data_IF_541466214148
#
_entry.id   IF_541466214148
#
_cell.length_a   1.000
_cell.length_b   1.000
_cell.length_c   1.000
_cell.angle_alpha   90.00
_cell.angle_beta   90.00
_cell.angle_gamma   90.00
#
_symmetry.space_group_name_H-M   'P 1'
#
loop_
_entity.id
_entity.type
_entity.pdbx_description
1 polymer ?
#
# COMPACT_ATOMS: atom_id res chain seq x y z
N UNK A 1 5.19 -6.56 23.68
CA UNK A 1 4.12 -8.13 23.38
C UNK A 1 5.18 -8.88 22.35
N UNK A 2 5.42 -10.21 22.49
CA UNK A 2 6.04 -10.74 21.24
C UNK A 2 5.00 -10.96 20.01
N UNK A 3 6.11 -10.20 18.90
CA UNK A 3 5.29 -10.30 17.76
C UNK A 3 6.16 -10.31 16.33
N UNK A 4 5.30 -11.31 16.26
CA UNK A 4 6.04 -12.36 14.54
C UNK A 4 5.51 -11.25 13.26
N UNK A 5 6.37 -10.88 12.45
CA UNK A 5 6.14 -10.06 11.49
C UNK A 5 6.68 -11.17 9.57
N UNK A 6 5.63 -11.58 9.28
CA UNK A 6 6.07 -12.63 8.42
C UNK A 6 6.16 -11.29 6.91
N UNK A 7 7.53 -11.41 6.61
CA UNK A 7 7.58 -10.51 5.25
C UNK A 7 8.96 -9.61 6.94
N UNK A 8 8.74 -8.19 6.56
CA UNK A 8 9.70 -7.04 7.32
C UNK A 8 10.37 -6.34 7.00
N UNK A 9 11.50 -6.73 5.48
CA UNK A 9 12.62 -5.94 5.34
C UNK A 9 12.65 -5.35 4.33
N UNK A 10 11.04 -4.67 3.87
CA UNK A 10 11.06 -3.69 2.53
C UNK A 10 10.17 -2.92 3.05
N UNK A 11 8.92 -2.64 2.31
CA UNK A 11 8.58 -0.86 3.07
C UNK A 11 7.40 -1.05 3.76
N UNK A 12 6.59 -1.72 3.84
CA UNK A 12 5.62 -1.44 5.05
C UNK A 12 6.29 -2.40 6.10
N UNK A 13 6.80 -3.38 6.18
CA UNK A 13 7.42 -4.31 7.05
C UNK A 13 8.84 -3.18 7.86
N UNK A 14 9.52 -2.80 7.21
CA UNK A 14 10.48 -1.78 7.94
C UNK A 14 9.84 -0.91 8.82
N UNK A 15 9.06 -0.40 8.41
CA UNK A 15 8.11 0.88 9.28
C UNK A 15 7.35 0.24 10.45
N UNK A 16 6.56 -0.67 10.10
CA UNK A 16 6.08 -2.26 11.21
C UNK A 16 7.49 -2.54 12.47
N UNK A 17 8.57 -2.38 11.70
CA UNK A 17 9.79 -2.88 12.62
C UNK A 17 10.12 -1.79 13.57
N UNK A 18 10.59 -0.81 12.83
CA UNK A 18 10.80 0.66 13.80
C UNK A 18 9.80 0.76 14.64
N UNK A 19 8.23 1.34 14.25
CA UNK A 19 7.54 1.45 15.16
C UNK A 19 7.33 0.27 16.24
N UNK A 20 7.18 -1.22 15.98
CA UNK A 20 7.48 -2.23 17.12
C UNK A 20 8.52 -1.77 18.07
N UNK A 21 9.51 -1.69 17.52
CA UNK A 21 10.79 -1.42 18.72
C UNK A 21 10.80 -0.30 19.58
N UNK A 22 9.89 0.74 18.98
CA UNK A 22 9.82 2.22 19.44
C UNK A 22 9.13 2.04 20.77
N UNK A 23 8.05 1.00 20.26
CA UNK A 23 6.81 0.69 21.73
C UNK A 23 7.74 -0.19 22.54
N UNK A 24 8.58 -0.64 21.88
CA UNK A 24 9.40 -1.76 23.08
C UNK A 24 8.63 -3.26 22.90
N UNK A 25 8.12 -3.52 22.16
CA UNK A 25 7.78 -5.04 21.38
C UNK A 25 8.91 -6.17 21.20
N UNK A 26 9.07 -7.22 21.43
CA UNK A 26 10.12 -7.83 21.39
C UNK A 26 9.50 -8.60 20.10
N UNK A 27 10.28 -8.47 18.95
CA UNK A 27 9.70 -8.90 17.17
C UNK A 27 10.73 -9.65 16.61
N UNK A 28 10.37 -10.68 15.95
CA UNK A 28 10.77 -11.29 15.28
C UNK A 28 10.42 -11.48 14.10
N UNK A 29 11.03 -11.59 12.65
CA UNK A 29 11.01 -11.40 11.48
C UNK A 29 11.30 -13.12 10.79
N UNK A 30 9.98 -13.01 9.91
CA UNK A 30 10.14 -14.27 9.48
C UNK A 30 10.35 -14.00 7.51
N UNK A 31 11.53 -14.38 6.89
CA UNK A 31 11.76 -13.99 5.70
C UNK A 31 12.78 -15.08 5.11
N UNK A 32 12.76 -14.80 3.82
CA UNK A 32 13.64 -15.61 3.09
C UNK A 32 15.22 -15.16 3.09
N UNK A 33 15.57 -14.00 3.78
CA UNK A 33 16.82 -13.37 3.76
C UNK A 33 17.56 -12.84 2.41
N UNK A 34 16.53 -12.69 1.00
CA UNK A 34 16.95 -12.17 0.33
C UNK A 34 17.57 -10.95 -0.29
N UNK A 35 16.63 -10.06 1.02
CA UNK A 35 15.99 -8.31 1.02
C UNK A 35 16.87 -7.81 2.84
N UNK A 36 16.97 -6.89 2.65
CA UNK A 36 17.37 -6.70 4.20
C UNK A 36 17.91 -7.41 5.42
N UNK A 37 18.61 -8.38 4.98
CA UNK A 37 19.56 -9.32 6.21
C UNK A 37 19.95 -8.65 7.06
N UNK A 38 20.87 -7.08 6.66
CA UNK A 38 21.46 -6.22 7.53
C UNK A 38 20.52 -5.27 8.41
N UNK A 39 19.23 -5.40 7.83
CA UNK A 39 18.39 -4.36 8.89
C UNK A 39 17.95 -4.96 10.09
N UNK A 40 17.69 -3.82 11.31
CA UNK A 40 17.27 -4.90 12.53
C UNK A 40 18.30 -5.87 13.00
N UNK A 41 19.80 -5.36 13.32
CA UNK A 41 20.56 -6.36 13.81
C UNK A 41 19.99 -6.49 15.15
N UNK A 42 19.69 -5.83 16.09
CA UNK A 42 18.57 -6.25 17.31
C UNK A 42 17.44 -7.47 17.06
N UNK A 43 17.17 -7.52 16.55
CA UNK A 43 15.77 -8.61 16.11
C UNK A 43 16.29 -9.40 15.72
N UNK A 44 15.20 -11.05 16.16
CA UNK A 44 15.66 -12.11 15.84
C UNK A 44 15.16 -12.29 13.89
N UNK A 45 15.93 -12.97 13.25
CA UNK A 45 15.80 -13.32 12.02
C UNK A 45 15.48 -15.14 12.13
N UNK A 46 14.34 -15.38 11.53
CA UNK A 46 13.77 -16.66 11.14
C UNK A 46 14.15 -16.79 9.80
N UNK A 47 14.74 -17.75 9.22
CA UNK A 47 14.74 -17.74 8.52
C UNK A 47 14.42 -19.14 7.42
N UNK A 48 13.39 -18.16 6.61
CA UNK A 48 12.25 -19.49 5.70
C UNK A 48 11.55 -18.80 4.74
N UNK A 49 10.67 -20.08 3.89
CA UNK A 49 10.05 -19.47 2.64
C UNK A 49 8.31 -19.76 2.80
N UNK A 50 7.81 -18.88 2.99
CA UNK A 50 6.17 -19.23 3.26
C UNK A 50 6.05 -19.96 2.08
N UNK A 51 6.09 -20.05 1.04
CA UNK A 51 5.70 -21.00 -0.47
C UNK A 51 5.81 -22.06 0.23
N UNK A 52 7.09 -22.36 1.03
CA UNK A 52 7.81 -23.51 0.53
C UNK A 52 8.24 -24.73 2.21
N UNK A 53 8.48 -23.99 2.81
CA UNK A 53 8.60 -24.28 4.35
C UNK A 53 8.73 -23.24 5.13
N UNK A 54 7.69 -23.84 6.50
CA UNK A 54 7.09 -22.94 7.69
C UNK A 54 8.24 -23.42 8.89
N UNK A 55 8.57 -24.81 8.92
CA UNK A 55 9.51 -25.68 9.89
C UNK A 55 9.78 -25.05 11.02
N UNK A 56 10.89 -23.95 10.73
CA UNK A 56 11.47 -22.86 11.50
C UNK A 56 10.42 -21.66 12.69
N UNK A 57 9.12 -21.57 12.25
CA UNK A 57 7.94 -21.28 13.24
C UNK A 57 7.49 -22.52 13.88
N UNK A 58 7.61 -23.79 13.88
CA UNK A 58 7.28 -24.39 14.58
C UNK A 58 7.89 -24.72 16.15
N UNK A 59 6.89 -24.85 17.12
CA UNK A 59 6.82 -24.96 18.40
C UNK A 59 7.75 -23.90 19.04
N UNK A 60 7.12 -22.51 18.50
CA UNK A 60 7.58 -21.29 18.82
C UNK A 60 6.21 -20.75 19.35
N UNK A 61 6.05 -19.28 19.84
CA UNK A 61 4.81 -18.74 20.37
C UNK A 61 4.86 -17.47 20.22
N UNK A 62 4.03 -16.62 19.99
CA UNK A 62 3.94 -15.26 20.36
C UNK A 62 2.87 -14.30 20.75
N UNK A 63 2.72 -13.30 20.98
CA UNK A 63 0.92 -12.77 21.35
C UNK A 63 0.20 -12.24 20.22
N UNK A 64 1.31 -11.60 18.76
CA UNK A 64 0.47 -11.50 17.87
C UNK A 64 1.32 -12.08 16.58
N UNK A 65 0.47 -11.91 15.04
CA UNK A 65 1.51 -12.25 13.71
C UNK A 65 0.84 -10.97 12.95
N UNK A 66 1.87 -10.60 12.20
CA UNK A 66 1.48 -9.26 11.19
C UNK A 66 1.61 -9.88 10.23
N UNK A 67 0.70 -10.11 8.79
CA UNK A 67 0.85 -10.78 7.90
C UNK A 67 1.14 -9.58 6.26
N UNK A 68 2.66 -9.40 6.05
CA UNK A 68 2.61 -8.34 5.24
C UNK A 68 2.56 -9.06 3.95
N UNK A 69 3.17 -10.06 3.60
CA UNK A 69 2.93 -10.62 2.32
C UNK A 69 2.23 -11.71 1.74
N UNK A 70 1.41 -11.68 2.40
CA UNK A 70 0.47 -13.02 1.87
C UNK A 70 -0.31 -12.57 -0.06
N UNK A 71 -0.07 -13.64 -0.65
CA UNK A 71 -0.02 -13.00 -2.03
C UNK A 71 -1.47 -14.15 -2.42
N UNK A 72 -1.21 -15.41 -2.38
CA UNK A 72 -1.91 -16.14 -2.52
C UNK A 72 -2.35 -17.58 -1.45
N UNK A 73 -3.68 -17.74 -1.29
CA UNK A 73 -5.18 -18.08 -0.46
C UNK A 73 -4.24 -18.92 0.00
N UNK A 74 -3.62 -19.99 -0.89
CA UNK A 74 -2.98 -21.68 -0.27
C UNK A 74 -1.50 -20.91 0.58
N UNK A 75 -0.81 -20.13 0.33
CA UNK A 75 -0.11 -20.07 1.40
C UNK A 75 -0.17 -18.83 2.73
N UNK A 76 -0.95 -18.24 2.79
CA UNK A 76 -2.00 -17.56 3.59
C UNK A 76 -2.82 -18.40 4.54
N UNK A 77 -3.04 -19.73 4.02
CA UNK A 77 -3.88 -20.60 4.70
C UNK A 77 -2.83 -21.70 5.68
N UNK A 78 -1.64 -21.76 5.18
CA UNK A 78 -0.15 -23.22 5.69
C UNK A 78 -0.20 -22.00 6.57
N UNK A 79 0.11 -20.63 6.67
CA UNK A 79 1.02 -19.71 7.73
C UNK A 79 -0.33 -19.69 8.52
N UNK A 80 -1.14 -19.27 8.74
CA UNK A 80 -2.21 -19.12 9.15
C UNK A 80 -3.18 -20.50 10.21
N UNK A 81 -3.25 -21.83 9.01
CA UNK A 81 -3.14 -23.04 10.08
C UNK A 81 -2.10 -23.31 11.11
N UNK A 82 -0.73 -22.77 10.78
CA UNK A 82 0.49 -23.19 11.60
C UNK A 82 0.39 -22.61 12.50
N UNK A 83 0.71 -21.18 12.85
CA UNK A 83 0.41 -20.29 13.69
C UNK A 83 -1.05 -19.81 14.22
N UNK A 84 -2.31 -20.89 14.08
CA UNK A 84 -3.38 -20.86 14.69
C UNK A 84 -3.00 -21.49 16.17
N UNK A 85 -1.85 -22.48 16.51
CA UNK A 85 -1.81 -22.62 17.69
C UNK A 85 -0.49 -21.93 18.25
N UNK A 86 -0.48 -20.85 17.90
CA UNK A 86 0.79 -20.71 17.94
C UNK A 86 1.14 -18.65 18.19
N UNK A 87 -0.53 -18.00 18.06
CA UNK A 87 -0.78 -17.04 18.74
C UNK A 87 -2.40 -16.73 18.69
N UNK A 88 -2.65 -15.75 19.29
CA UNK A 88 -4.15 -15.26 19.77
C UNK A 88 -4.64 -13.99 18.71
N UNK A 89 -3.87 -13.38 17.75
CA UNK A 89 -4.24 -12.88 16.82
C UNK A 89 -3.33 -12.55 15.72
N UNK A 90 -4.11 -12.36 14.42
CA UNK A 90 -3.62 -12.06 12.84
C UNK A 90 -4.57 -11.12 12.78
N UNK A 91 -2.99 -10.18 12.14
CA UNK A 91 -3.45 -8.97 11.00
C UNK A 91 -2.78 -9.53 9.93
N UNK A 92 -4.08 -9.59 8.92
CA UNK A 92 -3.18 -9.79 7.75
C UNK A 92 -3.73 -8.07 6.89
N UNK A 93 -2.39 -8.41 6.38
CA UNK A 93 -2.16 -7.26 4.94
C UNK A 93 -2.95 -6.92 3.79
N UNK A 94 -4.06 -7.03 3.83
CA UNK A 94 -4.81 -6.57 2.42
C UNK A 94 -4.66 -5.56 1.28
N UNK A 95 -5.59 -5.24 0.85
CA UNK A 95 -5.70 -4.23 -0.06
C UNK A 95 -7.18 -3.23 -0.20
N UNK A 96 -7.54 -2.26 -0.72
CA UNK A 96 -8.76 -1.85 -1.27
C UNK A 96 -8.81 -2.32 -2.80
N UNK A 97 -8.27 -2.90 -3.04
CA UNK A 97 -8.33 -3.36 -4.59
C UNK A 97 -9.07 -5.01 -4.96
N UNK A 98 -9.36 -5.28 -3.52
CA UNK A 98 -10.30 -6.93 -3.26
C UNK A 98 -11.49 -6.51 -3.62
N UNK A 99 -12.24 -4.94 -4.07
CA UNK A 99 -13.28 -4.88 -4.09
C UNK A 99 -13.85 -5.45 -5.60
N UNK A 100 -14.24 -5.52 -5.95
CA UNK A 100 -14.85 -6.42 -7.62
C UNK A 100 -15.02 -5.39 -8.12
N UNK A 101 -15.70 -4.15 -8.04
CA UNK A 101 -15.66 -2.98 -8.87
C UNK A 101 -15.86 -1.27 -7.88
N UNK A 102 -15.92 -0.27 -8.42
CA UNK A 102 -15.81 0.82 -7.59
C UNK A 102 -17.25 1.56 -8.30
N UNK A 103 -18.10 1.34 -8.49
CA UNK A 103 -18.96 1.92 -8.92
C UNK A 103 -19.46 3.45 -8.26
N UNK A 104 -19.17 3.90 -7.41
CA UNK A 104 -19.23 5.43 -6.24
C UNK A 104 -18.58 5.90 -5.58
N UNK A 105 -18.83 6.78 -4.92
CA UNK A 105 -17.92 7.16 -3.92
C UNK A 105 -18.40 6.65 -2.66
N UNK A 106 -17.36 6.90 -1.87
CA UNK A 106 -17.94 6.43 -0.01
C UNK A 106 -18.70 4.81 0.05
N UNK A 107 -17.73 3.99 -0.31
CA UNK A 107 -17.46 2.06 -0.57
C UNK A 107 -17.21 2.11 0.90
N UNK A 108 -17.63 1.07 1.61
CA UNK A 108 -17.13 0.54 2.77
C UNK A 108 -17.11 -1.07 2.87
N UNK A 109 -16.50 -1.47 3.51
CA UNK A 109 -16.30 -2.84 4.07
C UNK A 109 -17.12 -3.65 3.82
N UNK A 110 -18.44 -3.36 3.28
CA UNK A 110 -19.19 -4.60 2.79
C UNK A 110 -20.12 -4.42 1.59
N UNK A 111 -19.25 -3.82 1.11
CA UNK A 111 -19.17 -3.73 -0.37
C UNK A 111 -18.39 -5.20 -1.06
N UNK A 112 -18.75 -5.66 -2.42
CA UNK A 112 -18.64 -7.27 -2.86
C UNK A 112 -17.02 -7.13 -3.14
N UNK A 113 -16.89 -8.11 -2.98
CA UNK A 113 -15.01 -8.36 -3.52
C UNK A 113 -15.27 -9.31 -4.16
N UNK A 114 -14.01 -8.98 -5.12
CA UNK A 114 -13.51 -10.21 -6.60
C UNK A 114 -13.42 -11.59 -6.06
N UNK A 115 -13.41 -12.27 -7.12
CA UNK A 115 -13.72 -13.76 -6.87
C UNK A 115 -12.79 -14.83 -7.96
N UNK A 116 -12.30 -15.33 -7.96
CA UNK A 116 -11.86 -16.07 -9.33
C UNK A 116 -12.80 -17.74 -9.38
N UNK A 117 -12.70 -17.99 -10.73
CA UNK A 117 -12.95 -19.61 -10.67
C UNK A 117 -12.17 -20.63 -10.17
N UNK A 118 -12.12 -21.78 -9.84
CA UNK A 118 -11.39 -22.63 -10.09
C UNK A 118 -10.33 -22.02 -11.04
N UNK A 119 -10.90 -22.63 -12.23
CA UNK A 119 -9.96 -22.73 -13.15
C UNK A 119 -8.56 -21.26 -13.35
N UNK A 120 -9.11 -20.11 -12.91
CA UNK A 120 -8.42 -18.92 -13.09
C UNK A 120 -7.60 -18.61 -11.65
N UNK A 121 -7.89 -19.69 -10.33
CA UNK A 121 -6.90 -19.70 -9.17
C UNK A 121 -5.87 -20.60 -9.45
N UNK A 122 -6.30 -21.98 -10.45
CA UNK A 122 -5.25 -22.46 -10.62
C UNK A 122 -4.43 -22.01 -11.98
N UNK A 123 -4.30 -21.45 -12.59
CA UNK A 123 -3.63 -21.06 -13.15
C UNK A 123 -2.53 -19.84 -12.52
N UNK A 124 -2.72 -19.09 -11.34
CA UNK A 124 -1.93 -18.23 -10.70
C UNK A 124 -1.02 -19.48 -9.81
N UNK A 125 -1.12 -20.61 -9.64
CA UNK A 125 -0.36 -21.57 -8.80
C UNK A 125 1.02 -21.21 -9.38
N UNK A 126 1.45 -21.55 -10.46
CA UNK A 126 2.36 -21.91 -11.75
C UNK A 126 3.47 -20.32 -11.10
N UNK A 127 3.13 -19.35 -11.09
CA UNK A 127 3.48 -18.24 -11.53
C UNK A 127 4.60 -17.72 -10.68
N UNK A 128 5.95 -17.52 -11.34
CA UNK A 128 6.57 -17.24 -9.99
C UNK A 128 6.81 -15.53 -9.78
N UNK A 129 6.34 -15.17 -10.24
CA UNK A 129 5.51 -13.81 -9.93
C UNK A 129 4.02 -13.46 -9.35
N UNK A 130 3.81 -12.42 -8.57
CA UNK A 130 2.54 -12.89 -8.11
C UNK A 130 1.58 -12.17 -9.66
N UNK A 131 0.20 -12.60 -9.38
CA UNK A 131 -0.87 -12.52 -10.80
C UNK A 131 -0.99 -10.88 -10.36
N UNK A 132 -0.65 -9.90 -11.44
CA UNK A 132 -1.18 -8.38 -10.77
C UNK A 132 -2.55 -8.63 -11.53
N UNK A 133 -3.23 -9.29 -12.76
CA UNK A 133 -4.39 -9.29 -13.35
C UNK A 133 -5.21 -9.63 -12.07
N UNK A 134 -4.87 -10.67 -11.24
CA UNK A 134 -6.18 -11.41 -10.27
C UNK A 134 -5.63 -10.60 -9.19
N UNK A 135 -4.66 -9.66 -8.65
CA UNK A 135 -3.96 -9.41 -7.19
C UNK A 135 -5.28 -8.63 -6.43
N UNK A 136 -6.65 -8.58 -6.73
CA UNK A 136 -7.34 -8.03 -5.66
C UNK A 136 -8.03 -9.32 -5.51
N UNK A 137 -8.57 -10.22 -6.71
CA UNK A 137 -9.07 -11.28 -6.07
C UNK A 137 -8.58 -12.27 -4.95
N UNK A 138 -7.05 -12.31 -4.92
CA UNK A 138 -6.22 -13.29 -4.64
C UNK A 138 -5.84 -12.63 -3.21
N UNK A 139 -6.23 -11.37 -3.14
CA UNK A 139 -6.26 -10.88 -1.87
C UNK A 139 -7.53 -11.22 -1.27
N UNK A 140 -8.73 -10.83 -1.78
CA UNK A 140 -9.94 -11.20 -1.08
C UNK A 140 -9.76 -12.62 -0.68
N UNK A 141 -9.43 -13.71 -1.17
CA UNK A 141 -9.43 -15.33 -0.83
C UNK A 141 -7.89 -15.59 0.09
N UNK A 142 -7.45 -14.64 0.62
CA UNK A 142 -6.33 -14.32 1.47
C UNK A 142 -6.75 -13.98 2.83
N UNK A 143 -7.82 -13.49 2.76
CA UNK A 143 -8.69 -12.92 4.04
C UNK A 143 -9.76 -13.94 4.05
N UNK A 144 -10.52 -14.64 3.56
CA UNK A 144 -11.17 -16.10 3.56
C UNK A 144 -9.83 -17.00 3.98
N UNK A 145 -9.29 -17.37 3.75
CA UNK A 145 -8.10 -18.43 3.78
C UNK A 145 -7.59 -17.93 5.44
N UNK A 146 -7.27 -17.08 5.92
CA UNK A 146 -6.68 -16.68 7.21
C UNK A 146 -7.99 -16.59 8.02
N UNK A 147 -9.09 -16.29 7.86
CA UNK A 147 -10.54 -16.15 9.09
C UNK A 147 -11.06 -17.39 8.92
N UNK A 148 -10.95 -18.22 7.89
CA UNK A 148 -10.93 -20.04 8.10
C UNK A 148 -10.12 -20.54 9.16
N UNK A 149 -8.68 -20.47 8.91
CA UNK A 149 -8.60 -21.02 10.12
C UNK A 149 -7.72 -20.47 11.07
N UNK A 150 -8.19 -19.23 11.68
CA UNK A 150 -8.39 -18.33 12.61
C UNK A 150 -9.65 -17.64 13.01
N UNK A 151 -10.79 -18.71 13.29
CA UNK A 151 -11.94 -17.45 13.21
C UNK A 151 -11.86 -16.51 14.54
N UNK A 152 -12.71 -15.64 14.53
CA UNK A 152 -12.99 -14.47 15.36
C UNK A 152 -11.53 -13.95 15.82
N UNK A 153 -10.46 -14.21 15.18
CA UNK A 153 -9.31 -13.81 15.47
C UNK A 153 -8.21 -12.84 14.33
N UNK A 154 -8.53 -12.89 13.45
CA UNK A 154 -8.01 -12.10 12.18
C UNK A 154 -9.08 -10.62 12.25
N UNK A 155 -7.95 -9.63 11.62
CA UNK A 155 -8.05 -8.61 11.05
C UNK A 155 -7.22 -8.48 9.56
N UNK A 156 -8.40 -8.14 8.98
CA UNK A 156 -7.76 -7.42 7.35
C UNK A 156 -7.56 -6.17 7.34
N UNK A 157 -6.12 -5.66 7.23
CA UNK A 157 -6.68 -4.29 6.89
C UNK A 157 -6.07 -3.88 5.44
N UNK A 158 -6.97 -3.36 4.44
CA UNK A 158 -7.46 -3.03 2.93
C UNK A 158 -6.50 -1.44 3.06
N UNK A 159 -5.37 -1.39 2.69
CA UNK A 159 -4.95 0.00 2.30
C UNK A 159 -5.28 0.48 0.87
N UNK A 160 -5.26 1.40 0.91
CA UNK A 160 -5.28 2.29 -0.70
C UNK A 160 -3.58 1.93 -1.16
N UNK A 161 -3.51 3.32 -1.67
CA UNK A 161 -1.99 3.86 -2.07
C UNK A 161 -1.06 4.19 -0.78
N UNK A 162 0.04 2.93 -0.36
CA UNK A 162 0.65 3.28 0.30
C UNK A 162 1.69 3.88 0.34
N UNK A 163 2.11 5.22 0.71
CA UNK A 163 3.16 6.23 0.63
C UNK A 163 4.40 6.22 1.53
N UNK A 164 5.56 6.75 0.90
CA UNK A 164 6.81 7.39 2.01
C UNK A 164 7.95 6.87 1.80
N UNK A 165 8.98 7.67 2.52
CA UNK A 165 10.34 6.70 2.84
C UNK A 165 10.73 5.01 1.93
N UNK A 166 11.12 4.76 1.53
CA UNK A 166 11.09 3.40 0.71
C UNK A 166 9.92 2.68 0.42
N UNK A 167 9.00 3.40 -0.55
CA UNK A 167 8.53 3.14 -1.42
C UNK A 167 8.93 2.77 -2.58
N UNK A 168 9.19 1.82 -3.46
CA UNK A 168 9.63 1.19 -4.33
C UNK A 168 8.80 1.45 -5.33
N UNK A 169 7.64 1.52 -5.29
CA UNK A 169 6.76 2.21 -6.34
C UNK A 169 6.71 3.77 -7.05
N UNK A 170 7.57 4.25 -6.83
CA UNK A 170 7.62 5.35 -6.93
C UNK A 170 6.49 6.60 -7.56
N UNK A 171 5.07 5.80 -7.16
CA UNK A 171 3.87 6.62 -7.59
C UNK A 171 4.09 7.97 -6.82
N UNK A 172 3.76 7.72 -5.43
CA UNK A 172 3.97 8.94 -4.57
C UNK A 172 5.19 10.15 -5.08
N UNK A 173 6.15 9.44 -4.79
CA UNK A 173 7.65 10.10 -4.44
C UNK A 173 7.39 10.50 -6.19
N UNK A 174 6.76 10.15 -7.35
CA UNK A 174 7.39 10.76 -8.46
C UNK A 174 6.72 12.34 -8.45
N UNK A 175 5.57 12.96 -7.64
CA UNK A 175 4.92 13.87 -7.37
C UNK A 175 6.27 14.74 -6.72
N UNK A 176 6.05 14.47 -5.31
CA UNK A 176 7.70 15.59 -4.74
C UNK A 176 8.95 15.77 -5.81
N UNK A 177 9.54 14.53 -5.98
CA UNK A 177 10.58 14.59 -7.00
C UNK A 177 10.47 14.99 -8.27
N UNK A 178 9.42 15.56 -8.64
CA UNK A 178 8.84 15.78 -10.45
C UNK A 178 9.16 17.62 -9.82
N UNK A 179 8.20 17.75 -8.73
CA UNK A 179 7.91 19.44 -8.37
C UNK A 179 9.14 19.81 -8.17
N UNK A 180 9.58 19.69 -7.45
CA UNK A 180 11.16 19.67 -6.95
C UNK A 180 12.38 20.19 -8.12
N UNK A 181 12.20 19.30 -9.10
CA UNK A 181 12.81 19.73 -10.76
C UNK A 181 12.30 21.04 -10.87
N UNK A 182 11.05 21.98 -10.70
CA UNK A 182 11.16 23.54 -10.79
C UNK A 182 9.92 22.88 -12.52
N UNK A 183 9.86 24.04 -12.93
CA UNK A 183 9.16 24.68 -14.51
C UNK A 183 8.16 23.92 -14.59
N UNK A 184 7.66 24.19 -16.00
CA UNK A 184 6.29 23.54 -16.24
C UNK A 184 5.39 22.36 -16.39
N UNK A 185 4.60 22.01 -16.03
CA UNK A 185 4.34 20.61 -15.23
C UNK A 185 3.36 20.13 -16.06
N UNK A 186 2.65 19.05 -16.42
CA UNK A 186 1.72 18.32 -16.87
C UNK A 186 0.56 17.77 -15.39
N UNK A 187 0.04 18.50 -15.16
CA UNK A 187 -0.74 18.38 -13.80
C UNK A 187 -2.46 16.95 -14.61
N UNK A 188 -2.67 16.42 -14.19
CA UNK A 188 -4.63 15.52 -14.81
C UNK A 188 -5.55 15.61 -14.15
N UNK A 189 -6.09 15.81 -15.15
CA UNK A 189 -7.66 16.22 -15.17
C UNK A 189 -7.89 17.22 -14.49
N UNK A 190 -9.24 17.42 -13.13
CA UNK A 190 -9.24 18.72 -12.70
C UNK A 190 -8.30 18.67 -11.26
N UNK A 191 -8.12 19.96 -11.34
CA UNK A 191 -7.35 20.28 -9.88
C UNK A 191 -8.17 19.72 -8.88
N UNK A 192 -9.76 19.98 -8.85
CA UNK A 192 -10.43 19.85 -7.81
C UNK A 192 -11.10 17.64 -7.46
N UNK A 193 -10.25 17.30 -8.32
CA UNK A 193 -10.04 15.79 -8.60
C UNK A 193 -9.68 15.23 -6.88
N UNK A 194 -10.41 14.63 -5.87
CA UNK A 194 -10.29 13.83 -5.08
C UNK A 194 -8.74 12.79 -5.09
N UNK A 195 -8.21 12.71 -4.10
CA UNK A 195 -6.69 11.35 -4.37
C UNK A 195 -7.05 11.00 -2.90
N UNK A 196 -6.66 9.55 -2.60
CA UNK A 196 -6.62 8.64 -1.33
C UNK A 196 -5.26 8.09 -1.41
N UNK A 197 -4.65 8.74 0.00
CA UNK A 197 -3.16 7.63 0.14
C UNK A 197 -3.42 7.21 1.63
N UNK A 198 -2.08 6.40 2.37
CA UNK A 198 -1.51 6.61 3.29
C UNK A 198 -0.41 6.94 3.68
N UNK A 199 0.32 7.38 4.31
CA UNK A 199 1.58 7.21 4.86
C UNK A 199 1.77 6.32 5.68
N UNK A 200 3.42 5.45 4.80
CA UNK A 200 3.49 4.25 5.53
C UNK A 200 3.29 4.23 6.76
N UNK A 201 3.91 4.83 7.69
CA UNK A 201 4.42 4.93 8.92
C UNK A 201 2.98 5.47 9.76
N UNK A 202 1.84 5.59 9.00
CA UNK A 202 0.41 5.89 9.97
C UNK A 202 -0.31 4.47 10.43
N UNK A 203 0.20 3.76 8.74
CA UNK A 203 -0.52 2.39 8.29
C UNK A 203 0.24 1.60 9.75
N UNK A 204 1.72 2.28 9.77
CA UNK A 204 2.20 0.65 10.37
C UNK A 204 1.88 1.29 12.19
N UNK A 205 1.67 2.40 12.49
CA UNK A 205 0.94 2.59 13.89
C UNK A 205 -0.11 2.32 14.20
N UNK A 206 -0.89 2.26 13.57
CA UNK A 206 -2.55 1.81 13.36
C UNK A 206 -2.09 0.30 13.15
N UNK A 207 -1.88 -0.37 12.28
CA UNK A 207 -1.43 -2.14 12.51
C UNK A 207 -0.64 -2.93 14.01
N UNK A 208 -0.36 -1.42 14.20
CA UNK A 208 0.63 -1.84 15.39
C UNK A 208 -0.18 -2.09 16.36
N UNK A 209 -1.33 -0.70 16.42
CA UNK A 209 -2.79 -0.80 17.47
C UNK A 209 -3.82 -1.85 17.52
N UNK A 210 -4.31 -2.30 16.02
CA UNK A 210 -5.02 -3.20 15.95
C UNK A 210 -4.86 -4.67 16.43
N UNK A 211 -3.00 -4.89 16.49
CA UNK A 211 -2.43 -6.22 16.79
C UNK A 211 -2.19 -6.21 18.30
N UNK A 212 -1.82 -4.77 19.33
CA UNK A 212 -2.08 -4.82 20.52
C UNK A 212 -2.91 -4.77 21.34
N UNK A 213 -4.56 -4.48 20.78
CA UNK A 213 -6.20 -4.11 21.09
C UNK A 213 -6.87 -6.05 20.69
N UNK A 214 -6.00 -6.38 19.96
CA UNK A 214 -6.16 -7.44 19.36
C UNK A 214 -7.74 -7.47 18.53
N UNK A 215 -8.11 -6.07 17.93
CA UNK A 215 -9.18 -5.70 16.88
C UNK A 215 -9.63 -6.75 15.84
N UNK A 216 -10.41 -6.82 15.71
CA UNK A 216 -10.41 -8.24 14.40
C UNK A 216 -11.65 -7.53 13.92
N UNK A 217 -12.24 -8.40 12.21
CA UNK A 217 -12.90 -7.75 11.39
C UNK A 217 -12.05 -7.08 10.39
N UNK A 218 -12.82 -6.44 9.06
CA UNK A 218 -12.10 -6.08 7.92
C UNK A 218 -12.54 -4.50 8.25
N UNK A 219 -11.08 -3.72 7.62
CA UNK A 219 -11.47 -2.13 8.00
C UNK A 219 -10.53 -1.86 6.75
N UNK A 220 -11.03 -0.79 6.13
CA UNK A 220 -10.23 0.37 4.81
C UNK A 220 -9.44 1.22 5.46
N UNK A 221 -7.99 1.02 5.23
CA UNK A 221 -7.08 1.62 5.82
C UNK A 221 -6.63 2.66 5.03
N UNK A 222 -6.96 3.84 4.56
CA UNK A 222 -6.08 4.41 3.33
C UNK A 222 -6.52 5.87 4.05
N UNK A 223 -5.99 7.14 3.43
CA UNK A 223 -6.33 8.58 4.08
C UNK A 223 -6.54 9.49 2.73
N UNK A 224 -6.27 11.00 3.36
CA UNK A 224 -6.03 11.35 4.49
C UNK A 224 -7.90 11.08 4.93
N UNK A 225 -8.18 11.95 6.70
CA UNK A 225 -9.00 11.76 7.41
C UNK A 225 -10.09 13.08 6.75
N UNK A 226 -9.96 14.10 6.02
CA UNK A 226 -10.31 14.91 5.33
C UNK A 226 -10.41 14.65 3.45
N UNK A 227 -11.26 15.60 2.64
CA UNK A 227 -10.90 15.40 1.78
C UNK A 227 -9.15 16.01 1.03
N UNK A 228 -8.78 15.20 -0.09
CA UNK A 228 -7.73 15.48 -0.35
C UNK A 228 -7.41 15.97 -1.89
N UNK A 229 -7.43 17.09 -2.82
CA UNK A 229 -7.45 17.43 -4.21
C UNK A 229 -5.65 17.18 -4.17
N UNK A 230 -6.09 16.74 -5.57
CA UNK A 230 -4.88 16.55 -6.54
C UNK A 230 -3.83 18.14 -6.58
N UNK A 231 -4.77 19.06 -6.75
CA UNK A 231 -4.16 20.55 -6.68
C UNK A 231 -3.80 20.70 -5.18
N UNK A 232 -4.11 20.53 -3.81
CA UNK A 232 -3.26 20.56 -2.67
C UNK A 232 -2.12 19.96 -2.45
N UNK A 233 -2.45 18.68 -3.17
CA UNK A 233 -0.77 17.69 -3.36
C UNK A 233 0.31 17.80 -3.89
N UNK A 234 -0.45 19.03 -5.16
CA UNK A 234 0.59 19.79 -6.03
C UNK A 234 1.36 20.98 -5.62
N UNK A 235 0.60 21.77 -4.40
CA UNK A 235 0.72 23.10 -4.02
C UNK A 235 1.34 23.09 -3.01
N UNK A 236 1.59 21.69 -2.18
CA UNK A 236 2.22 21.52 -1.25
C UNK A 236 3.46 20.87 -1.55
N UNK A 237 3.49 19.87 -2.35
CA UNK A 237 4.60 19.84 -2.76
C UNK A 237 5.65 20.94 -3.36
N UNK A 238 5.10 21.79 -4.00
CA UNK A 238 5.92 23.38 -4.60
C UNK A 238 5.95 23.94 -3.12
N UNK A 239 5.61 24.07 -2.02
CA UNK A 239 6.15 24.81 -1.17
C UNK A 239 6.97 24.37 -0.07
N UNK A 240 7.05 22.98 -0.09
CA UNK A 240 8.05 22.01 0.51
C UNK A 240 9.22 22.30 -0.07
N UNK A 241 9.06 21.92 -1.25
CA UNK A 241 10.75 21.85 -2.73
C UNK A 241 11.10 23.19 -2.36
N UNK A 242 10.10 24.62 -2.27
CA UNK A 242 10.68 25.74 -2.35
C UNK A 242 11.06 26.22 -4.10
N UNK A 243 10.45 25.27 -4.81
CA UNK A 243 10.80 25.32 -6.38
C UNK A 243 9.83 25.97 -7.23
N UNK A 244 10.20 26.88 -8.26
CA UNK A 244 9.52 27.08 -8.86
C UNK A 244 8.30 27.24 -10.05
N UNK A 245 7.99 25.63 -9.71
CA UNK A 245 6.79 24.89 -10.49
C UNK A 245 5.53 25.53 -10.72
N UNK A 246 4.93 25.41 -12.36
CA UNK A 246 3.92 25.53 -12.66
C UNK A 246 2.95 24.61 -13.06
N UNK A 247 1.42 24.27 -13.07
CA UNK A 247 1.01 23.55 -13.10
C UNK A 247 0.17 23.79 -14.64
N UNK A 248 -0.30 22.87 -15.20
CA UNK A 248 -0.75 23.14 -16.70
C UNK A 248 -1.60 21.82 -16.80
N UNK A 249 -3.41 21.79 -15.87
CA UNK A 249 -3.86 20.86 -16.13
C UNK A 249 -4.75 20.43 -17.41
N UNK A 250 -4.36 19.02 -18.10
CA UNK A 250 -4.62 18.27 -19.17
C UNK A 250 -5.74 17.47 -18.66
N UNK A 251 -7.00 17.75 -19.40
CA UNK A 251 -8.25 17.27 -18.79
C UNK A 251 -8.07 15.71 -19.17
N UNK A 252 -9.13 14.84 -18.95
CA UNK A 252 -8.94 13.22 -18.79
C UNK A 252 -9.83 13.18 -20.65
N UNK A 253 -9.92 13.80 -21.45
CA UNK A 253 -10.14 13.13 -22.27
C UNK A 253 -8.70 13.60 -23.35
N UNK A 254 -8.44 14.68 -22.90
CA UNK A 254 -6.93 15.26 -23.77
C UNK A 254 -6.10 14.13 -23.27
N UNK A 255 -6.04 13.49 -22.25
CA UNK A 255 -4.93 12.71 -21.94
C UNK A 255 -4.69 11.37 -22.26
N UNK A 256 -6.15 10.82 -22.21
CA UNK A 256 -6.70 9.60 -23.13
C UNK A 256 -6.54 9.60 -24.22
N UNK A 257 -6.79 10.29 -25.04
CA UNK A 257 -6.61 10.47 -26.60
C UNK A 257 -5.20 10.62 -26.67
N UNK A 258 -4.40 11.09 -25.68
CA UNK A 258 -3.02 11.39 -26.26
C UNK A 258 -2.36 9.82 -25.39
N UNK A 259 -3.00 8.45 -25.00
CA UNK A 259 -2.69 7.43 -24.50
C UNK A 259 -2.09 7.66 -23.60
N UNK A 260 -1.90 8.70 -22.67
CA UNK A 260 -0.97 8.76 -21.17
C UNK A 260 -1.63 7.53 -20.21
N UNK A 261 -0.52 6.77 -19.57
CA UNK A 261 -1.31 5.30 -18.93
C UNK A 261 -1.91 6.17 -17.57
N UNK A 262 -3.03 5.85 -17.50
CA UNK A 262 -3.48 5.72 -15.91
C UNK A 262 -2.97 5.40 -15.14
N UNK A 263 -2.77 5.60 -14.05
CA UNK A 263 -1.65 5.47 -12.39
C UNK A 263 -0.56 4.80 -12.71
N UNK A 264 -0.02 5.04 -13.84
CA UNK A 264 1.79 4.25 -14.12
C UNK A 264 2.15 5.40 -14.36
N UNK A 265 1.48 6.06 -15.21
CA UNK A 265 2.27 7.35 -16.40
C UNK A 265 1.99 8.99 -15.26
N UNK A 266 0.69 8.66 -15.01
CA UNK A 266 0.15 9.84 -13.86
C UNK A 266 -0.54 9.26 -13.33
N UNK A 267 0.58 9.03 -11.63
CA UNK A 267 0.21 8.36 -10.49
C UNK A 267 -1.50 9.37 -9.81
N UNK A 268 -2.40 8.54 -9.37
CA UNK A 268 -3.09 8.98 -8.29
C UNK A 268 -4.09 9.65 -9.42
N UNK A 269 -4.40 9.74 -11.03
CA UNK A 269 -5.08 10.06 -11.55
C UNK A 269 -5.79 8.55 -12.03
N UNK A 270 -6.99 8.68 -12.53
CA UNK A 270 -8.25 7.67 -13.11
C UNK A 270 -9.08 8.09 -13.86
N UNK A 271 -9.06 8.24 -14.93
CA UNK A 271 -10.26 9.20 -16.57
C UNK A 271 -11.16 8.43 -15.99
N UNK A 272 -12.49 9.50 -16.28
CA UNK A 272 -13.74 9.39 -16.02
C UNK A 272 -14.11 8.01 -16.59
N UNK A 273 -13.52 7.83 -18.01
CA UNK A 273 -13.43 6.87 -18.65
C UNK A 273 -13.74 5.06 -18.23
N UNK A 274 -12.55 5.09 -17.34
CA UNK A 274 -12.47 3.61 -16.80
C UNK A 274 -13.89 3.75 -15.64
N UNK A 275 -14.82 4.28 -15.35
CA UNK A 275 -16.01 3.59 -14.51
C UNK A 275 -15.92 3.73 -12.93
N UNK A 276 -14.79 3.78 -12.35
CA UNK A 276 -14.08 3.69 -10.75
C UNK A 276 -14.40 4.77 -10.00
N UNK A 277 -15.15 5.73 -10.10
CA UNK A 277 -15.50 7.08 -9.23
C UNK A 277 -15.34 6.82 -7.73
N UNK A 278 -15.69 5.42 -7.71
CA UNK A 278 -15.33 4.67 -5.54
C UNK A 278 -14.08 4.72 -5.23
N UNK A 279 -12.83 4.87 -6.34
CA UNK A 279 -11.80 3.88 -5.99
C UNK A 279 -10.79 4.96 -4.80
N UNK A 280 -10.68 6.24 -5.71
CA UNK A 280 -10.37 7.21 -4.46
C UNK A 280 -11.28 7.88 -3.98
N UNK A 281 -12.07 7.40 -3.58
CA UNK A 281 -12.94 7.68 -2.30
C UNK A 281 -13.41 6.88 -1.58
N UNK A 282 -12.36 5.69 -0.95
CA UNK A 282 -13.19 4.58 -0.25
C UNK A 282 -13.51 5.24 0.94
N UNK A 283 -14.34 4.76 1.83
CA UNK A 283 -15.21 4.97 3.19
C UNK A 283 -14.00 4.30 4.68
N UNK A 284 -13.53 5.33 5.47
CA UNK A 284 -12.35 4.80 6.12
C UNK A 284 -12.72 5.12 7.67
N UNK A 285 -14.48 4.97 7.58
CA UNK A 285 -14.74 5.86 9.17
C UNK A 285 -14.80 4.53 10.47
N UNK A 286 -14.70 3.19 9.54
CA UNK A 286 -14.33 1.92 11.19
C UNK A 286 -13.35 2.28 11.45
N UNK A 287 -12.13 2.81 10.13
CA UNK A 287 -10.69 2.35 10.75
C UNK A 287 -10.84 3.61 12.05
N UNK A 288 -10.89 5.25 11.35
CA UNK A 288 -10.69 6.19 12.23
C UNK A 288 -11.48 5.91 13.71
N UNK A 289 -12.62 5.54 13.43
CA UNK A 289 -13.38 4.74 15.16
C UNK A 289 -12.48 3.93 15.83
N UNK A 290 -11.82 3.39 14.95
CA UNK A 290 -10.80 2.57 15.74
C UNK A 290 -9.61 2.91 15.91
N UNK A 291 -9.01 4.43 15.77
CA UNK A 291 -8.04 5.07 16.17
C UNK A 291 -6.72 4.93 14.91
N UNK A 292 -7.44 5.07 13.85
CA UNK A 292 -6.67 5.37 12.61
C UNK A 292 -6.58 6.95 12.75
N UNK A 293 -4.92 7.29 12.69
CA UNK A 293 -4.39 8.61 13.19
C UNK A 293 -3.80 9.24 11.40
N UNK A 294 -3.69 10.33 11.44
CA UNK A 294 -2.63 10.81 9.92
C UNK A 294 -1.85 11.77 10.51
N UNK A 295 -0.39 11.68 10.27
CA UNK A 295 0.38 13.09 10.14
C UNK A 295 0.13 13.93 8.97
N UNK A 296 0.24 15.52 8.84
CA UNK A 296 0.40 16.09 8.25
C UNK A 296 1.03 15.94 6.56
N UNK A 297 0.18 16.01 5.93
CA UNK A 297 0.90 16.16 4.45
C UNK A 297 1.93 16.21 4.38
N UNK A 298 2.69 17.66 4.39
CA UNK A 298 3.97 18.20 4.76
C UNK A 298 4.76 17.35 5.06
N UNK A 299 4.87 16.63 6.30
CA UNK A 299 5.94 15.47 6.50
C UNK A 299 6.23 14.61 5.70
N UNK A 300 4.75 13.56 5.28
CA UNK A 300 4.64 12.44 4.47
C UNK A 300 5.84 13.49 3.22
N UNK A 301 5.28 14.55 2.60
CA UNK A 301 6.20 14.89 0.79
C UNK A 301 7.60 15.52 1.61
N UNK A 302 7.62 15.98 2.81
CA UNK A 302 9.20 16.53 2.86
C UNK A 302 10.18 15.10 2.96
N UNK A 303 9.95 14.26 3.58
CA UNK A 303 10.72 12.92 4.16
C UNK A 303 10.49 12.05 3.09
N UNK A 304 9.55 11.85 2.15
CA UNK A 304 9.78 11.00 0.78
C UNK A 304 10.77 11.74 -0.09
N UNK A 305 10.67 13.17 0.48
CA UNK A 305 11.55 13.65 -1.21
C UNK A 305 13.11 14.10 -0.56
N UNK A 306 13.24 13.70 0.97
CA UNK A 306 14.79 13.78 1.75
C UNK A 306 15.21 12.29 1.27
N UNK A 307 14.68 11.26 1.43
CA UNK A 307 14.82 9.38 1.21
C UNK A 307 15.43 9.84 -0.24
N UNK A 308 14.02 10.33 -0.96
CA UNK A 308 14.73 10.40 -2.34
C UNK A 308 15.80 10.72 -3.14
N UNK A 309 16.37 11.82 -2.55
CA UNK A 309 17.20 11.94 -3.13
C UNK A 309 18.47 11.36 -2.05
N UNK A 310 18.61 10.72 -1.77
CA UNK A 310 19.39 10.13 -1.25
C UNK A 310 20.13 8.74 -1.83
N UNK A 311 18.81 8.66 -2.69
CA UNK A 311 18.92 7.04 -3.70
C UNK A 311 19.68 7.93 -4.73
N UNK A 312 20.62 6.21 -5.17
CA UNK A 312 21.16 7.07 -7.00
C UNK A 312 20.38 7.15 -7.60
N UNK A 313 21.16 7.80 -8.72
CA UNK A 313 20.31 8.27 -10.05
C UNK A 313 19.93 6.88 -10.95
N UNK A 314 18.91 7.38 -11.11
CA UNK A 314 17.98 5.78 -12.33
C UNK A 314 16.93 6.27 -12.68
N UNK A 315 16.20 5.47 -13.41
CA UNK A 315 14.38 6.08 -13.97
C UNK A 315 13.70 5.50 -12.83
N UNK A 316 12.90 6.42 -12.55
CA UNK A 316 11.38 5.74 -11.93
C UNK A 316 10.63 4.76 -12.77
N UNK A 317 10.19 3.88 -11.93
CA UNK A 317 9.15 3.16 -12.45
C UNK A 317 7.72 3.33 -12.81
N UNK A 318 7.54 4.38 -12.38
CA UNK A 318 6.04 5.60 -12.67
C UNK A 318 6.23 6.87 -12.63
N UNK A 319 5.53 7.26 -13.39
CA UNK A 319 5.86 8.79 -13.56
C UNK A 319 5.71 9.21 -15.17
N UNK A 320 5.75 10.30 -15.93
CA UNK A 320 5.87 10.36 -17.30
C UNK A 320 7.25 10.74 -17.37
N UNK A 321 7.85 10.45 -18.10
CA UNK A 321 9.45 10.50 -18.75
C UNK A 321 9.66 12.16 -19.11
N UNK A 322 10.45 13.25 -19.23
CA UNK A 322 11.00 14.44 -19.53
C UNK A 322 10.17 14.40 -20.86
N UNK A 323 10.51 13.75 -21.65
CA UNK A 323 10.09 14.16 -23.43
C UNK A 323 9.01 13.65 -23.25
N UNK A 324 8.11 12.98 -23.10
CA UNK A 324 6.48 12.72 -22.78
C UNK A 324 5.91 13.99 -22.29
N UNK A 325 6.21 14.27 -21.14
CA UNK A 325 6.03 15.56 -20.87
C UNK A 325 6.12 17.03 -21.68
N UNK A 326 7.03 17.20 -22.15
CA UNK A 326 7.22 18.12 -23.59
C UNK A 326 6.60 18.66 -24.10
N UNK A 327 6.56 16.23 -25.09
CA UNK A 327 5.31 16.76 -26.06
C UNK A 327 4.25 16.99 -25.73
N UNK A 328 3.12 16.71 -24.47
CA UNK A 328 2.02 16.85 -24.15
C UNK A 328 2.05 18.51 -23.95
N UNK A 329 2.79 18.94 -23.70
CA UNK A 329 2.80 20.29 -23.06
C UNK A 329 3.16 21.44 -24.43
N UNK A 330 3.77 20.75 -25.42
CA UNK A 330 3.63 21.42 -26.92
C UNK A 330 2.88 20.90 -27.53
N UNK A 331 1.64 20.13 -27.34
CA UNK A 331 0.16 19.91 -27.59
C UNK A 331 -1.31 20.56 -27.33
N UNK A 332 -0.73 21.44 -26.08
CA UNK A 332 -1.76 21.66 -24.94
C UNK A 332 -2.87 22.66 -26.00
N UNK A 333 -3.94 22.97 -26.14
CA UNK A 333 -5.19 23.16 -26.53
C UNK A 333 -4.82 24.81 -26.47
#
# INVERSE_FOLDING_TARGET
MKILILGGTVFLGRHLVDAALARGHEVTLFHRGIHGKELFPEVEHVYGDRTKDLSALEGREWDAVIDTCGQHPKHVRSSARLLSQAVKHYTFISSISVYAEFPQPGMDETAPVGRLTPEQLASTENSATPSMEFYGQLKALCEEAAEEEMPGRVCNVRPGLIVGPYDVSDRFTYWPGRVARGGEIVAPGSPDNQIQFIDVRDLAEWVLHVAETGLTGVYNATGPAEVLTMQQLLEECKTVSGGDASFTWLDDDFLTRHEVGSWMEMPLWIPASEGMPGFLSTNIQRALNAGLTFRPLVTTIRDTLAWDRTRPPGERRTGLKPEREAELLAMKP
#
